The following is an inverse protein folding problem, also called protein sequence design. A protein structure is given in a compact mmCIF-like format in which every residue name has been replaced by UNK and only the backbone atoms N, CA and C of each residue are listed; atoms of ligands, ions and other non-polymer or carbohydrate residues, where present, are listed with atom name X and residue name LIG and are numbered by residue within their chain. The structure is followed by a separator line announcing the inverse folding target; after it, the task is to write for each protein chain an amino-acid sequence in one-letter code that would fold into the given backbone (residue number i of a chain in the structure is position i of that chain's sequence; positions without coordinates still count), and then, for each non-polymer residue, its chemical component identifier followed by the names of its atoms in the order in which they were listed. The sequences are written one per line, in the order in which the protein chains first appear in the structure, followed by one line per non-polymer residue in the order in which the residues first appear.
data_IF_756461033646
#
_entry.id   IF_756461033646
#
_cell.length_a   1.000
_cell.length_b   1.000
_cell.length_c   1.000
_cell.angle_alpha   90.00
_cell.angle_beta   90.00
_cell.angle_gamma   90.00
#
_symmetry.space_group_name_H-M   'P 1'
#
loop_
_entity.id
_entity.type
_entity.pdbx_description
1 polymer ?
#
# COMPACT_ATOMS: atom_id res chain seq x y z
N UNK A 1 24.49 1.23 -29.18
CA UNK A 1 23.94 0.19 -28.44
C UNK A 1 25.07 -0.55 -27.97
N UNK A 2 25.67 0.29 -26.77
CA UNK A 2 26.96 -0.89 -26.20
C UNK A 2 26.49 -1.29 -25.25
N UNK A 3 26.48 -2.56 -25.16
CA UNK A 3 26.62 -3.22 -23.98
C UNK A 3 27.38 -3.05 -22.86
N UNK A 4 27.27 -2.97 -21.36
CA UNK A 4 28.34 -1.94 -20.82
C UNK A 4 29.08 -3.53 -21.04
N UNK A 5 30.32 -3.44 -21.23
CA UNK A 5 31.47 -3.76 -21.61
C UNK A 5 32.53 -4.14 -20.00
N UNK A 6 31.51 -5.74 -19.60
CA UNK A 6 32.40 -5.79 -18.35
C UNK A 6 33.48 -5.59 -17.88
N UNK A 7 34.14 -4.20 -17.63
CA UNK A 7 35.05 -3.62 -17.41
C UNK A 7 35.92 -4.52 -16.42
N UNK A 8 36.81 -5.33 -16.69
CA UNK A 8 37.63 -6.51 -16.03
C UNK A 8 38.95 -5.72 -16.33
N UNK A 9 39.15 -4.79 -14.63
CA UNK A 9 40.80 -4.03 -14.60
C UNK A 9 41.70 -4.80 -14.03
N UNK A 10 42.64 -4.14 -15.02
CA UNK A 10 43.82 -4.68 -15.17
C UNK A 10 44.83 -4.09 -13.68
N UNK A 11 45.32 -5.32 -13.51
CA UNK A 11 46.08 -5.25 -12.76
C UNK A 11 47.71 -4.93 -12.48
N UNK A 12 48.57 -4.15 -12.03
CA UNK A 12 49.82 -3.67 -12.13
C UNK A 12 50.78 -4.42 -13.31
N UNK A 13 50.86 -5.61 -13.62
CA UNK A 13 51.38 -6.32 -13.90
C UNK A 13 50.89 -6.31 -15.89
N UNK A 14 49.57 -5.48 -15.96
CA UNK A 14 48.73 -5.42 -17.34
C UNK A 14 48.16 -6.64 -17.56
N UNK A 15 48.01 -7.43 -16.90
CA UNK A 15 46.93 -8.71 -16.52
C UNK A 15 45.86 -8.62 -16.08
N UNK A 16 44.78 -8.95 -16.49
CA UNK A 16 42.78 -8.90 -15.97
C UNK A 16 43.14 -9.22 -14.73
N UNK A 17 42.54 -8.97 -13.22
CA UNK A 17 42.64 -8.81 -11.99
C UNK A 17 41.61 -9.95 -11.62
N UNK A 18 41.45 -10.55 -11.27
CA UNK A 18 40.30 -12.20 -10.68
C UNK A 18 39.61 -10.90 -9.48
N UNK A 19 38.46 -11.07 -9.61
CA UNK A 19 37.33 -11.18 -8.78
C UNK A 19 37.42 -12.15 -7.52
N UNK A 20 37.37 -11.80 -6.36
CA UNK A 20 37.16 -12.37 -5.31
C UNK A 20 36.01 -11.87 -3.80
N UNK A 21 35.87 -13.21 -2.97
CA UNK A 21 35.14 -12.48 -2.32
C UNK A 21 36.25 -12.27 -0.84
N UNK A 22 35.97 -11.19 -0.30
CA UNK A 22 36.73 -10.87 1.38
C UNK A 22 35.51 -11.84 2.26
N UNK A 23 36.63 -12.19 3.17
CA UNK A 23 36.44 -13.43 4.04
C UNK A 23 36.98 -12.71 5.55
N UNK A 24 37.33 -11.29 5.51
CA UNK A 24 37.68 -10.26 6.89
C UNK A 24 36.24 -10.34 7.21
N UNK A 25 36.45 -9.98 9.04
CA UNK A 25 35.64 -10.05 9.62
C UNK A 25 35.15 -8.62 9.55
N UNK A 26 35.57 -7.39 9.31
CA UNK A 26 35.42 -5.96 8.90
C UNK A 26 34.30 -5.65 7.70
N UNK A 27 34.91 -6.51 6.31
CA UNK A 27 34.53 -6.51 4.98
C UNK A 27 33.83 -8.09 5.00
N UNK A 28 32.96 -8.28 5.53
CA UNK A 28 32.64 -10.26 5.35
C UNK A 28 31.75 -10.17 4.44
N UNK A 29 32.74 -11.09 3.25
CA UNK A 29 31.37 -10.78 1.90
C UNK A 29 31.47 -9.94 0.64
N UNK A 30 32.31 -8.85 1.14
CA UNK A 30 32.84 -8.02 0.01
C UNK A 30 33.51 -8.76 -1.28
N UNK A 31 33.22 -8.11 -1.96
CA UNK A 31 34.07 -8.35 -3.45
C UNK A 31 35.23 -7.49 -3.85
N UNK A 32 36.15 -7.90 -4.40
CA UNK A 32 37.50 -7.05 -4.52
C UNK A 32 38.22 -7.75 -5.80
N UNK A 33 39.17 -6.84 -6.39
CA UNK A 33 39.86 -7.28 -7.57
C UNK A 33 41.15 -7.48 -7.07
N UNK A 34 41.93 -8.25 -7.37
CA UNK A 34 43.80 -8.51 -7.02
C UNK A 34 44.13 -9.42 -8.09
N UNK A 35 45.65 -9.02 -8.28
CA UNK A 35 46.10 -9.66 -9.46
C UNK A 35 45.90 -11.02 -9.36
N UNK A 36 45.53 -11.84 -10.37
CA UNK A 36 45.57 -13.34 -11.54
C UNK A 36 47.23 -13.94 -10.88
N UNK A 37 48.27 -13.60 -10.39
CA UNK A 37 48.94 -14.77 -10.12
C UNK A 37 49.16 -15.24 -9.02
N UNK A 38 50.19 -16.01 -8.74
CA UNK A 38 50.15 -16.61 -7.61
C UNK A 38 51.12 -15.67 -6.08
N UNK A 39 50.63 -15.85 -5.33
CA UNK A 39 50.61 -15.32 -4.20
C UNK A 39 51.90 -14.56 -3.72
N UNK A 40 53.12 -15.41 -4.22
CA UNK A 40 54.58 -14.91 -4.02
C UNK A 40 55.01 -14.09 -5.21
N UNK A 41 53.90 -13.91 -6.79
CA UNK A 41 54.74 -13.07 -7.42
C UNK A 41 53.35 -12.23 -8.12
N UNK A 42 52.55 -11.75 -7.10
CA UNK A 42 51.56 -11.21 -7.29
C UNK A 42 51.93 -9.47 -7.21
N UNK A 43 51.57 -8.23 -7.51
CA UNK A 43 51.84 -7.10 -7.97
C UNK A 43 51.63 -6.25 -6.45
N UNK A 44 50.23 -6.95 -5.94
CA UNK A 44 50.15 -6.21 -4.54
C UNK A 44 48.49 -5.16 -5.36
N UNK A 45 48.13 -5.17 -6.57
CA UNK A 45 47.00 -4.65 -7.38
C UNK A 45 45.51 -5.32 -5.99
N UNK A 46 44.93 -4.08 -5.57
CA UNK A 46 43.68 -4.32 -4.65
C UNK A 46 43.01 -3.47 -5.68
N UNK A 47 41.79 -3.70 -5.97
CA UNK A 47 40.41 -2.91 -5.91
C UNK A 47 39.40 -3.66 -5.23
N UNK A 48 38.42 -2.27 -4.83
CA UNK A 48 36.87 -3.17 -4.38
C UNK A 48 35.80 -2.86 -5.51
N UNK A 49 35.44 -3.84 -5.70
CA UNK A 49 34.57 -4.46 -6.86
C UNK A 49 33.23 -3.46 -6.98
N UNK A 50 32.76 -2.77 -5.95
CA UNK A 50 31.84 -1.58 -5.28
C UNK A 50 32.46 -0.45 -5.38
N UNK A 51 33.57 0.05 -5.99
CA UNK A 51 34.59 1.52 -5.79
C UNK A 51 35.16 1.44 -7.12
N UNK A 52 35.18 2.72 -7.81
CA UNK A 52 35.54 3.40 -9.25
C UNK A 52 36.98 3.07 -8.91
N UNK A 53 37.82 2.92 -10.27
CA UNK A 53 39.36 2.54 -10.44
C UNK A 53 39.77 3.97 -10.08
N UNK A 54 41.15 4.33 -9.31
CA UNK A 54 41.76 5.57 -8.86
C UNK A 54 42.14 5.72 -9.96
N UNK A 55 41.78 7.09 -10.56
CA UNK A 55 42.63 7.65 -11.79
C UNK A 55 43.46 8.48 -11.44
N UNK A 56 44.45 8.73 -10.23
CA UNK A 56 45.14 9.32 -9.56
C UNK A 56 45.30 10.86 -9.78
N UNK A 57 43.88 11.40 -9.78
CA UNK A 57 43.48 12.80 -9.51
C UNK A 57 42.46 12.86 -8.41
N UNK A 58 42.75 12.50 -7.48
CA UNK A 58 42.47 12.46 -6.22
C UNK A 58 40.51 13.16 -6.08
N UNK A 59 40.54 14.98 -6.68
CA UNK A 59 39.25 15.15 -6.52
C UNK A 59 38.47 14.59 -7.85
N UNK A 60 38.96 14.10 -8.80
CA UNK A 60 37.96 13.32 -9.81
C UNK A 60 37.30 12.10 -8.93
N UNK A 61 38.53 11.47 -8.66
CA UNK A 61 37.93 10.26 -7.70
C UNK A 61 36.95 10.22 -6.65
N UNK A 62 37.47 11.78 -5.93
CA UNK A 62 36.12 11.89 -4.93
C UNK A 62 34.91 12.64 -5.46
N UNK A 63 35.03 13.11 -6.49
CA UNK A 63 34.01 13.23 -7.17
C UNK A 63 32.99 12.16 -7.86
N UNK A 64 33.98 11.24 -8.61
CA UNK A 64 33.23 9.82 -8.75
C UNK A 64 32.10 9.05 -7.93
N UNK A 65 33.17 8.72 -6.59
CA UNK A 65 32.70 8.55 -5.34
C UNK A 65 30.84 9.12 -5.37
N UNK A 66 30.88 10.34 -4.76
CA UNK A 66 29.71 11.55 -4.72
C UNK A 66 28.74 10.63 -5.60
N UNK A 67 28.90 11.05 -7.21
CA UNK A 67 28.40 11.06 -7.70
C UNK A 67 27.60 9.00 -7.95
N UNK A 68 28.42 8.36 -7.68
CA UNK A 68 28.25 6.42 -7.82
C UNK A 68 26.89 6.41 -6.25
N UNK A 69 27.00 7.19 -5.14
CA UNK A 69 26.72 7.31 -4.39
C UNK A 69 25.55 8.43 -4.37
N UNK A 70 24.84 9.15 -4.89
CA UNK A 70 24.15 9.61 -5.51
C UNK A 70 23.43 8.74 -6.22
N UNK A 71 23.32 8.33 -6.99
CA UNK A 71 22.78 7.45 -8.16
C UNK A 71 22.61 6.16 -7.36
N UNK A 72 23.13 5.55 -5.99
CA UNK A 72 22.26 4.70 -5.53
C UNK A 72 21.59 5.11 -4.76
N UNK A 73 21.48 5.88 -3.67
CA UNK A 73 20.56 6.56 -3.16
C UNK A 73 19.53 7.18 -3.91
N UNK A 74 19.72 7.60 -5.18
CA UNK A 74 18.37 8.24 -6.05
C UNK A 74 17.55 6.68 -5.97
N UNK A 75 18.07 5.74 -7.03
CA UNK A 75 17.52 4.39 -7.01
C UNK A 75 16.83 3.78 -5.80
N UNK A 76 17.50 3.76 -4.28
CA UNK A 76 16.98 3.61 -3.38
C UNK A 76 15.52 4.64 -2.96
N UNK A 77 15.48 6.03 -3.08
CA UNK A 77 14.41 6.58 -3.06
C UNK A 77 13.47 6.00 -3.82
N UNK A 78 13.47 5.86 -4.88
CA UNK A 78 12.64 5.82 -6.14
C UNK A 78 11.70 4.23 -5.36
N UNK A 79 12.69 3.68 -5.23
CA UNK A 79 11.97 1.76 -4.47
C UNK A 79 11.00 2.28 -3.42
N UNK A 80 11.52 3.03 -2.35
CA UNK A 80 10.49 3.66 -1.41
C UNK A 80 9.94 3.75 -1.59
N UNK A 81 9.70 5.36 -2.67
CA UNK A 81 8.79 5.47 -2.95
C UNK A 81 7.53 4.49 -3.28
N UNK A 82 7.90 3.26 -4.44
CA UNK A 82 7.12 2.50 -4.66
C UNK A 82 6.29 1.77 -3.72
N UNK A 83 7.39 1.26 -2.49
CA UNK A 83 6.90 0.56 -1.63
C UNK A 83 5.51 1.52 -1.23
N UNK A 84 5.96 2.49 -0.66
CA UNK A 84 5.15 3.47 0.18
C UNK A 84 3.65 3.62 -0.98
N UNK A 85 3.60 3.87 -2.21
CA UNK A 85 2.28 3.87 -3.25
C UNK A 85 2.04 2.47 -2.73
N UNK A 86 2.63 1.57 -2.64
CA UNK A 86 1.57 0.29 -2.73
C UNK A 86 1.35 -0.09 -1.86
N UNK A 87 1.70 0.21 -0.24
CA UNK A 87 1.06 0.51 0.69
C UNK A 87 -0.11 1.33 0.61
N UNK A 88 -0.31 2.66 0.49
CA UNK A 88 -1.34 3.14 0.12
C UNK A 88 -2.16 2.78 -0.64
N UNK A 89 -2.03 2.10 -1.90
CA UNK A 89 -3.28 1.84 -2.77
C UNK A 89 -3.70 0.67 -1.87
N UNK A 90 -2.95 -0.50 -1.17
CA UNK A 90 -3.64 -1.51 -0.14
C UNK A 90 -4.74 -0.75 1.26
N UNK A 91 -4.26 0.35 1.62
CA UNK A 91 -5.02 0.93 2.73
C UNK A 91 -6.53 1.32 2.62
N UNK A 92 -5.96 2.05 0.99
CA UNK A 92 -7.39 2.48 0.50
C UNK A 92 -8.37 1.42 0.07
N UNK A 93 -7.91 0.27 -0.29
CA UNK A 93 -8.75 -0.77 -1.05
C UNK A 93 -9.93 -1.22 0.17
N UNK A 94 -9.07 -0.98 1.63
CA UNK A 94 -9.15 -1.64 2.72
C UNK A 94 -10.25 -0.79 3.30
N UNK A 95 -10.12 0.63 3.46
CA UNK A 95 -10.92 1.47 3.84
C UNK A 95 -11.97 1.59 3.32
N UNK A 96 -11.79 1.52 2.09
CA UNK A 96 -13.24 1.55 1.28
C UNK A 96 -14.35 0.19 1.44
N UNK A 97 -14.01 -1.20 2.27
CA UNK A 97 -14.20 -2.10 2.01
C UNK A 97 -14.68 -1.87 3.30
N UNK A 98 -14.22 -1.37 4.77
CA UNK A 98 -14.53 -1.50 6.07
C UNK A 98 -15.49 0.33 5.85
N UNK A 99 -15.64 1.27 5.12
CA UNK A 99 -16.18 2.04 4.80
C UNK A 99 -17.50 1.88 4.42
N UNK A 100 -17.40 0.94 3.48
CA UNK A 100 -18.68 0.54 2.64
C UNK A 100 -20.07 -0.78 3.79
N UNK A 101 -18.61 -1.83 4.26
CA UNK A 101 -19.65 -2.06 5.75
C UNK A 101 -19.55 -1.67 6.86
N UNK A 102 -19.00 -0.12 7.09
CA UNK A 102 -20.12 0.59 8.03
C UNK A 102 -21.26 0.98 7.62
N UNK A 103 -21.22 1.45 6.31
CA UNK A 103 -22.71 2.38 5.76
C UNK A 103 -23.80 1.41 5.54
N UNK A 104 -22.99 -0.03 5.26
CA UNK A 104 -24.38 -1.07 5.37
C UNK A 104 -25.12 -1.62 6.28
N UNK A 105 -23.80 -1.58 7.69
CA UNK A 105 -24.49 -1.65 9.14
C UNK A 105 -25.06 -0.80 9.72
N UNK A 106 -24.97 0.53 9.09
CA UNK A 106 -25.80 2.18 9.64
C UNK A 106 -27.46 1.81 9.40
N UNK A 107 -27.11 1.60 7.89
CA UNK A 107 -28.83 1.77 7.30
C UNK A 107 -29.27 0.47 7.42
N UNK A 108 -28.88 -0.79 7.89
CA UNK A 108 -29.83 -2.18 8.70
C UNK A 108 -29.69 -1.22 9.53
N UNK A 109 -29.28 -0.94 10.95
CA UNK A 109 -29.60 -0.36 12.34
C UNK A 109 -31.40 0.82 11.78
N UNK A 110 -31.12 1.77 11.18
CA UNK A 110 -31.66 2.50 10.98
C UNK A 110 -32.82 1.98 10.64
N UNK A 111 -32.95 0.54 9.92
CA UNK A 111 -33.76 -0.04 8.86
C UNK A 111 -34.68 -0.55 10.19
N UNK A 112 -34.00 -1.15 11.62
CA UNK A 112 -34.27 -1.65 12.65
C UNK A 112 -35.19 -0.55 13.31
N UNK A 113 -34.37 0.42 13.62
CA UNK A 113 -35.04 1.32 14.26
C UNK A 113 -36.71 1.78 13.50
N UNK A 114 -36.47 1.93 12.14
CA UNK A 114 -37.70 2.92 11.42
C UNK A 114 -38.65 1.17 11.81
N UNK A 115 -38.31 0.26 11.39
CA UNK A 115 -39.73 -0.94 11.86
C UNK A 115 -40.44 -1.02 12.86
N UNK A 116 -39.10 -0.74 14.42
CA UNK A 116 -39.50 -0.60 15.43
C UNK A 116 -40.66 0.53 15.78
N UNK A 117 -40.12 1.46 15.49
CA UNK A 117 -41.06 2.85 15.52
C UNK A 117 -42.15 2.50 14.51
N UNK A 118 -42.56 1.80 13.58
CA UNK A 118 -43.60 1.39 12.99
C UNK A 118 -44.79 0.60 13.89
N UNK A 119 -43.95 -0.66 14.13
CA UNK A 119 -44.73 -1.77 15.20
C UNK A 119 -45.49 -1.08 16.39
N UNK A 120 -44.63 -0.17 17.08
CA UNK A 120 -45.25 0.47 18.29
C UNK A 120 -46.11 1.67 18.01
N UNK A 121 -46.14 2.36 16.63
CA UNK A 121 -47.43 2.92 16.40
C UNK A 121 -48.56 2.16 16.05
N UNK A 122 -48.77 0.99 15.18
CA UNK A 122 -49.84 -0.42 15.17
C UNK A 122 -50.26 -0.73 16.36
N UNK A 123 -49.08 -1.18 17.46
CA UNK A 123 -50.16 -1.06 18.20
C UNK A 123 -50.62 -0.32 19.50
N UNK A 124 -50.43 1.22 19.06
CA UNK A 124 -51.70 2.28 19.37
C UNK A 124 -52.70 2.35 18.77
N UNK A 125 -53.27 1.43 17.93
CA UNK A 125 -54.64 1.36 17.41
C UNK A 125 -55.77 1.31 18.39
N UNK A 126 -56.49 2.70 18.70
CA UNK A 126 -58.09 2.23 19.74
C UNK A 126 -58.84 1.36 19.21
N UNK A 127 -59.59 0.40 20.12
CA UNK A 127 -60.13 -0.80 19.85
C UNK A 127 -61.26 -0.39 19.08
N UNK A 128 -61.71 -1.12 17.66
CA UNK A 128 -62.40 -0.61 16.78
C UNK A 128 -63.31 -1.17 17.51
N UNK A 129 -64.61 -0.48 17.75
CA UNK A 129 -65.95 -1.01 18.79
C UNK A 129 -66.54 -2.04 17.53
N UNK A 130 -66.49 -3.01 17.38
CA UNK A 130 -66.79 -4.03 16.47
C UNK A 130 -68.65 -3.83 16.51
N UNK A 131 -69.37 -3.16 16.35
CA UNK A 131 -70.84 -3.49 16.17
C UNK A 131 -71.29 -3.90 15.09
N UNK A 132 -71.46 -5.36 14.75
CA UNK A 132 -71.98 -5.94 14.00
C UNK A 132 -72.99 -6.83 15.27
N UNK A 133 -74.16 -7.02 15.27
CA UNK A 133 -75.65 -7.21 14.52
C UNK A 133 -76.88 -7.06 15.11
N UNK A 134 -77.39 -5.84 14.46
CA UNK A 134 -78.78 -6.98 14.01
C UNK A 134 -80.03 -7.03 14.90
N UNK A 135 -81.13 -6.26 15.03
CA UNK A 135 -82.65 -6.69 14.77
C UNK A 135 -83.55 -5.98 15.20
N UNK A 136 -84.51 -5.83 13.82
CA UNK A 136 -85.65 -5.60 14.13
C UNK A 136 -86.69 -3.90 14.54
N UNK A 137 -86.93 -3.56 13.86
CA UNK A 137 -88.91 -3.03 13.29
C UNK A 137 -89.30 -2.23 14.27
N UNK A 138 -89.97 -1.11 14.02
CA UNK A 138 -91.25 -0.24 14.68
C UNK A 138 -91.48 0.50 15.46
N UNK A 139 -91.16 2.11 15.13
CA UNK A 139 -92.89 2.50 15.54
C UNK A 139 -92.65 4.23 14.44
N UNK A 140 -94.08 4.07 13.88
CA UNK A 140 -94.05 5.46 12.88
C UNK A 140 -94.19 6.72 14.33
N UNK A 141 -94.22 7.80 13.48
CA UNK A 141 -95.13 9.09 13.58
C UNK A 141 -94.59 10.48 13.15
N UNK A 142 -94.96 10.25 11.93
CA UNK A 142 -94.81 11.75 11.33
C UNK A 142 -95.27 13.32 11.71
N UNK A 143 -94.40 14.03 11.63
CA UNK A 143 -95.00 15.51 11.86
C UNK A 143 -93.95 15.94 10.46
N UNK A 144 -94.86 16.27 9.62
CA UNK A 144 -94.75 17.51 8.36
C UNK A 144 -94.35 18.95 8.90
N UNK A 145 -93.48 19.94 8.70
CA UNK A 145 -93.98 21.34 8.63
C UNK A 145 -92.60 21.46 7.40
N UNK A 146 -93.78 22.18 6.42
CA UNK A 146 -93.37 22.94 5.02
C UNK A 146 -92.49 23.81 5.47
N UNK A 147 -91.66 24.45 4.44
CA UNK A 147 -90.94 25.36 3.88
C UNK A 147 -91.61 26.48 4.22
N UNK A 148 -91.16 28.16 4.81
CA UNK A 148 -91.18 29.27 3.78
C UNK A 148 -89.77 29.85 3.62
#
# INVERSE_FOLDING_TARGET
MDSPEDFEPKCFCGIDAKLKISHTVRNPHRLFYNCSKSFDTQCGFFLWADEPEQTGEKHLDELNLIRNECIRLQRRVEELQEEIENERSKWDEEKSKLTSRLSFAKDKLRQTEDNMRMLKESDLMPPTHWSCKADCDEERDAIIKHTV
#
